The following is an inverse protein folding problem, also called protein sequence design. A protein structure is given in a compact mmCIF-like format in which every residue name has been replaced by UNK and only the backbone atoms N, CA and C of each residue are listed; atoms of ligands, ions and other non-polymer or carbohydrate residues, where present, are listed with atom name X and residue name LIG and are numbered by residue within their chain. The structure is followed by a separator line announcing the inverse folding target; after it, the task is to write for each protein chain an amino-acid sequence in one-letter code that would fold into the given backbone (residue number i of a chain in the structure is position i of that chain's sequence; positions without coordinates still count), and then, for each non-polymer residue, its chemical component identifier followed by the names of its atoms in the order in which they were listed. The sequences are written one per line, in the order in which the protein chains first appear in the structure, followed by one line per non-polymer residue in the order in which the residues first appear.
data_IF_202781073799
#
_entry.id   IF_202781073799
#
_cell.length_a   1.000
_cell.length_b   1.000
_cell.length_c   1.000
_cell.angle_alpha   90.00
_cell.angle_beta   90.00
_cell.angle_gamma   90.00
#
_symmetry.space_group_name_H-M   'P 1'
#
loop_
_entity.id
_entity.type
_entity.pdbx_description
1 polymer ?
#
# COMPACT_ATOMS: atom_id res chain seq x y z
N UNK A 1 16.80 -10.24 -12.65
CA UNK A 1 16.09 -8.56 -12.40
C UNK A 1 15.02 -8.49 -13.25
N UNK A 2 13.36 -8.27 -12.92
CA UNK A 2 12.08 -7.93 -13.01
C UNK A 2 12.50 -7.04 -14.08
N UNK A 3 12.40 -6.35 -15.21
CA UNK A 3 12.29 -4.99 -15.71
C UNK A 3 11.64 -4.28 -14.52
N UNK A 4 11.91 -2.99 -14.50
CA UNK A 4 11.55 -2.08 -13.13
C UNK A 4 10.28 -1.69 -13.75
N UNK A 5 9.23 -1.90 -13.01
CA UNK A 5 7.71 -1.36 -12.59
C UNK A 5 7.85 0.37 -12.92
N UNK A 6 6.83 0.83 -13.70
CA UNK A 6 7.55 2.24 -14.63
C UNK A 6 6.83 3.17 -13.92
N UNK A 7 6.40 3.11 -13.05
CA UNK A 7 5.73 4.63 -12.75
C UNK A 7 7.06 4.92 -11.11
N UNK A 8 7.10 6.06 -10.78
CA UNK A 8 7.73 6.62 -10.05
C UNK A 8 7.13 7.98 -9.73
N UNK A 9 7.03 8.44 -8.51
CA UNK A 9 6.30 9.41 -8.14
C UNK A 9 7.30 10.15 -6.66
N UNK A 10 7.38 11.80 -7.64
CA UNK A 10 8.17 12.15 -6.63
C UNK A 10 7.25 13.24 -5.80
N UNK A 11 7.00 12.42 -4.30
CA UNK A 11 6.57 12.95 -2.89
C UNK A 11 7.02 13.96 -2.58
N UNK A 12 6.92 15.42 -2.45
CA UNK A 12 6.96 16.18 -1.87
C UNK A 12 7.21 16.55 -0.12
N UNK A 13 8.55 16.82 0.52
CA UNK A 13 8.07 16.78 1.81
C UNK A 13 8.88 17.90 2.32
N UNK A 14 8.97 18.32 3.46
CA UNK A 14 9.06 19.04 4.44
C UNK A 14 10.67 19.13 4.34
N UNK A 15 11.71 19.86 4.08
CA UNK A 15 13.58 19.33 4.50
C UNK A 15 13.67 18.86 5.78
N UNK A 16 14.78 17.94 5.70
CA UNK A 16 15.06 17.39 7.06
C UNK A 16 13.85 15.87 7.50
N UNK A 17 12.87 16.21 6.67
CA UNK A 17 11.67 15.24 6.90
C UNK A 17 11.16 14.14 6.17
N UNK A 18 12.20 13.67 5.41
CA UNK A 18 12.16 12.63 4.28
C UNK A 18 12.29 11.38 4.80
N UNK A 19 12.70 10.67 5.47
CA UNK A 19 13.35 9.72 6.58
C UNK A 19 12.07 8.99 7.39
N UNK A 20 11.38 10.54 8.22
CA UNK A 20 10.35 9.97 8.73
C UNK A 20 8.76 10.04 7.58
N UNK A 21 8.97 10.49 6.89
CA UNK A 21 7.65 10.68 5.25
C UNK A 21 8.03 8.65 5.41
N UNK A 22 9.35 8.31 4.77
CA UNK A 22 9.32 7.24 4.15
C UNK A 22 9.29 5.82 5.14
N UNK A 23 9.49 6.13 6.52
CA UNK A 23 9.49 5.47 7.46
C UNK A 23 7.48 5.40 8.01
N UNK A 24 7.12 6.44 7.82
CA UNK A 24 5.72 6.32 8.03
C UNK A 24 4.80 5.63 7.18
N UNK A 25 4.79 5.61 5.05
CA UNK A 25 4.57 4.85 4.57
C UNK A 25 4.89 3.86 4.61
N UNK A 26 6.21 3.24 5.17
CA UNK A 26 6.66 1.56 5.25
C UNK A 26 5.71 1.10 5.84
N UNK A 27 5.63 1.85 7.38
CA UNK A 27 4.68 1.62 8.39
C UNK A 27 3.40 1.50 8.24
N UNK A 28 2.67 1.74 7.17
CA UNK A 28 1.31 1.79 6.83
C UNK A 28 1.37 0.72 5.83
N UNK A 29 2.49 0.61 5.43
CA UNK A 29 2.40 -0.89 4.27
C UNK A 29 2.67 -2.16 4.90
N UNK A 30 3.61 -2.20 6.43
CA UNK A 30 3.24 -3.02 6.89
C UNK A 30 2.35 -3.63 8.01
N UNK A 31 1.80 -2.65 8.43
CA UNK A 31 0.13 -2.34 9.50
C UNK A 31 -0.95 -3.32 8.29
N UNK A 32 -0.91 -3.04 6.97
CA UNK A 32 -1.72 -3.36 6.36
C UNK A 32 -2.00 -5.24 6.44
N UNK A 33 -0.41 -5.57 5.95
CA UNK A 33 0.42 -7.18 5.84
C UNK A 33 -0.01 -7.99 7.30
N UNK A 34 0.17 -6.74 8.36
CA UNK A 34 -0.17 -7.60 9.56
C UNK A 34 -2.10 -7.76 9.70
N UNK A 35 -2.54 -6.32 9.40
CA UNK A 35 -4.31 -6.83 9.29
C UNK A 35 -4.52 -7.80 8.18
N UNK A 36 -3.82 -8.61 7.19
CA UNK A 36 -3.89 -9.24 6.16
C UNK A 36 -3.90 -10.58 7.05
N UNK A 37 -2.75 -10.73 8.08
CA UNK A 37 -2.47 -12.08 9.06
C UNK A 37 -2.92 -12.44 10.09
N UNK A 38 -3.80 -11.36 10.47
CA UNK A 38 -5.10 -11.51 11.40
C UNK A 38 -6.14 -11.59 11.25
N UNK A 39 -6.76 -11.32 9.83
CA UNK A 39 -7.93 -12.29 9.19
C UNK A 39 -7.58 -13.37 8.83
N UNK A 40 -7.03 -13.36 7.78
CA UNK A 40 -6.29 -14.84 7.80
C UNK A 40 -6.01 -16.04 8.74
N UNK A 41 -5.92 -15.30 10.11
CA UNK A 41 -5.36 -16.29 11.53
C UNK A 41 -6.75 -16.35 12.00
N UNK A 42 -7.72 -15.31 11.85
CA UNK A 42 -9.03 -15.84 12.57
C UNK A 42 -10.00 -17.28 12.57
N UNK A 43 -10.31 -17.46 13.11
CA UNK A 43 -11.24 -18.44 13.33
C UNK A 43 -12.80 -18.00 13.46
N UNK A 44 -13.07 -16.65 13.30
CA UNK A 44 -14.55 -16.34 13.19
C UNK A 44 -15.28 -16.70 12.17
N UNK A 45 -14.93 -16.72 10.91
CA UNK A 45 -15.31 -17.52 9.98
C UNK A 45 -15.70 -18.98 10.10
N UNK A 46 -15.38 -19.90 10.00
CA UNK A 46 -15.05 -20.95 10.18
C UNK A 46 -15.89 -21.52 11.71
N UNK A 47 -16.06 -20.44 12.82
CA UNK A 47 -16.98 -20.69 13.88
C UNK A 47 -18.69 -20.45 13.50
N UNK A 48 -18.66 -19.27 12.26
CA UNK A 48 -20.26 -19.02 11.55
C UNK A 48 -20.21 -20.18 10.39
N UNK A 49 -19.72 -20.39 10.22
CA UNK A 49 -19.98 -21.67 9.09
C UNK A 49 -20.13 -23.21 10.21
N UNK A 50 -19.84 -23.17 10.94
CA UNK A 50 -20.54 -24.33 11.98
C UNK A 50 -21.77 -23.76 13.00
N UNK A 51 -22.20 -22.51 12.82
CA UNK A 51 -23.31 -22.53 13.60
C UNK A 51 -24.02 -22.29 12.26
N UNK A 52 -24.09 -21.82 10.91
CA UNK A 52 -24.61 -22.29 9.96
C UNK A 52 -25.08 -23.57 9.48
N UNK A 53 -24.20 -24.08 9.92
CA UNK A 53 -24.05 -25.73 9.58
C UNK A 53 -25.16 -26.73 10.62
N UNK A 54 -25.07 -26.14 11.98
CA UNK A 54 -25.79 -26.52 12.91
C UNK A 54 -27.40 -25.81 12.94
N UNK A 55 -27.58 -24.64 12.10
CA UNK A 55 -28.81 -23.57 11.91
C UNK A 55 -29.50 -24.75 10.84
N UNK A 56 -29.07 -25.31 9.67
CA UNK A 56 -29.53 -25.95 8.63
C UNK A 56 -29.40 -27.51 9.32
N UNK A 57 -29.25 -27.86 9.73
CA UNK A 57 -29.72 -29.31 10.43
C UNK A 57 -30.95 -29.08 10.96
N UNK A 58 -31.19 -27.59 11.83
CA UNK A 58 -31.79 -27.30 12.12
C UNK A 58 -33.34 -27.23 12.38
N UNK A 59 -33.13 -26.67 10.72
CA UNK A 59 -33.84 -26.39 9.99
C UNK A 59 -35.05 -27.85 9.38
N UNK A 60 -34.00 -28.34 8.65
CA UNK A 60 -34.50 -29.93 8.39
C UNK A 60 -35.59 -31.15 9.23
N UNK A 61 -34.96 -30.65 10.28
CA UNK A 61 -35.98 -31.41 12.04
C UNK A 61 -37.46 -30.46 11.97
N UNK A 62 -37.93 -29.33 11.45
CA UNK A 62 -38.84 -28.65 11.48
C UNK A 62 -40.10 -29.18 11.65
N UNK A 63 -41.26 -29.73 12.22
CA UNK A 63 -42.16 -30.10 12.34
C UNK A 63 -43.67 -28.83 12.12
N UNK A 64 -44.17 -28.86 10.99
CA UNK A 64 -44.80 -28.03 11.01
C UNK A 64 -46.03 -27.84 11.60
N UNK A 65 -46.58 -26.96 12.23
CA UNK A 65 -47.70 -26.50 13.00
C UNK A 65 -48.84 -27.70 12.79
N UNK A 66 -49.74 -27.95 13.52
CA UNK A 66 -51.00 -28.95 13.35
C UNK A 66 -52.36 -27.49 12.80
N UNK A 67 -52.07 -26.60 13.00
CA UNK A 67 -52.60 -25.73 12.84
C UNK A 67 -52.60 -25.16 11.47
N UNK A 68 -51.64 -25.69 10.95
CA UNK A 68 -51.19 -24.80 9.41
C UNK A 68 -51.38 -26.50 8.52
N UNK A 69 -51.70 -27.87 8.92
CA UNK A 69 -52.11 -28.70 8.10
C UNK A 69 -52.81 -28.81 6.53
N UNK A 70 -53.52 -27.53 6.59
CA UNK A 70 -54.26 -27.50 5.44
C UNK A 70 -53.28 -26.44 4.43
N UNK A 71 -51.87 -25.79 4.42
CA UNK A 71 -50.92 -25.46 3.85
C UNK A 71 -49.30 -26.66 3.83
N UNK A 72 -49.45 -27.31 4.71
CA UNK A 72 -48.37 -28.05 5.30
C UNK A 72 -47.22 -28.43 3.75
N UNK A 73 -48.13 -28.87 2.83
CA UNK A 73 -47.44 -29.52 1.72
C UNK A 73 -46.52 -27.94 0.98
N UNK A 74 -46.92 -26.61 1.30
CA UNK A 74 -46.59 -25.49 0.28
C UNK A 74 -45.41 -25.11 1.79
N UNK A 75 -45.67 -25.24 2.99
CA UNK A 75 -44.62 -24.87 3.71
C UNK A 75 -43.01 -25.76 3.71
N UNK A 76 -43.92 -26.93 3.94
CA UNK A 76 -42.58 -28.31 3.48
C UNK A 76 -41.61 -27.82 2.15
N UNK A 77 -42.54 -27.50 1.22
CA UNK A 77 -41.99 -27.17 0.03
C UNK A 77 -40.88 -25.75 0.02
N UNK A 78 -41.26 -24.51 0.48
CA UNK A 78 -40.73 -23.59 0.99
C UNK A 78 -39.51 -23.79 1.72
N UNK A 79 -39.82 -24.67 2.78
CA UNK A 79 -38.29 -24.93 3.90
C UNK A 79 -38.00 -26.36 2.98
N UNK A 80 -38.08 -27.22 2.47
CA UNK A 80 -37.07 -27.73 1.24
C UNK A 80 -36.32 -26.81 0.02
N UNK A 81 -36.77 -26.09 -0.05
CA UNK A 81 -35.92 -24.90 -1.20
C UNK A 81 -35.26 -24.14 -0.39
N UNK A 82 -35.51 -23.73 0.74
CA UNK A 82 -34.85 -22.83 1.63
C UNK A 82 -33.43 -23.40 1.84
N UNK A 83 -33.69 -24.85 2.42
CA UNK A 83 -32.36 -25.95 3.05
C UNK A 83 -32.03 -25.70 2.04
N UNK A 84 -32.31 -26.19 0.31
CA UNK A 84 -31.31 -26.31 -0.60
C UNK A 84 -30.53 -25.17 -0.81
N UNK A 85 -30.94 -23.70 -0.69
CA UNK A 85 -30.39 -22.81 -0.73
C UNK A 85 -29.61 -22.13 -0.12
N UNK A 86 -29.84 -22.83 1.29
CA UNK A 86 -28.82 -22.57 2.50
C UNK A 86 -27.80 -23.27 2.62
N UNK A 87 -27.64 -24.67 2.14
CA UNK A 87 -27.19 -26.11 1.81
C UNK A 87 -25.27 -24.96 1.00
N UNK A 88 -25.71 -24.86 -0.05
CA UNK A 88 -25.68 -24.05 -1.15
C UNK A 88 -24.31 -22.94 -0.97
N UNK A 89 -25.01 -21.99 -0.26
CA UNK A 89 -24.14 -21.02 0.71
C UNK A 89 -23.14 -21.64 1.78
N UNK A 90 -23.60 -22.77 2.21
CA UNK A 90 -23.10 -22.99 2.85
C UNK A 90 -21.79 -23.84 2.34
N UNK A 91 -21.61 -24.52 1.59
CA UNK A 91 -20.55 -25.27 0.59
C UNK A 91 -19.74 -23.87 -0.36
N UNK A 92 -20.58 -23.04 -0.52
CA UNK A 92 -19.24 -21.72 -1.25
C UNK A 92 -18.72 -21.13 0.23
N UNK A 93 -19.05 -20.94 1.42
CA UNK A 93 -18.13 -20.50 2.16
C UNK A 93 -17.24 -21.39 2.62
N UNK A 94 -17.69 -22.50 3.21
CA UNK A 94 -16.70 -23.60 2.91
C UNK A 94 -15.50 -23.71 2.28
N UNK A 95 -15.46 -23.38 0.79
CA UNK A 95 -14.29 -22.90 -0.10
C UNK A 95 -14.08 -21.61 0.05
N UNK A 96 -14.29 -20.85 0.60
CA UNK A 96 -13.78 -19.65 0.78
C UNK A 96 -13.36 -19.54 1.79
N UNK A 97 -13.41 -20.24 3.00
CA UNK A 97 -12.61 -20.68 4.22
C UNK A 97 -11.58 -22.08 3.72
N UNK A 98 -11.24 -22.54 3.10
CA UNK A 98 -10.31 -23.34 2.36
C UNK A 98 -9.43 -22.55 1.74
N UNK A 99 -9.56 -21.66 1.08
CA UNK A 99 -9.05 -20.71 0.04
C UNK A 99 -8.40 -19.80 1.32
N UNK A 100 -8.89 -19.44 2.12
CA UNK A 100 -7.85 -18.46 3.21
C UNK A 100 -6.77 -19.44 4.31
N UNK A 101 -7.72 -21.17 4.36
CA UNK A 101 -6.34 -22.20 4.97
C UNK A 101 -5.55 -21.53 4.56
N UNK A 102 -5.64 -22.06 2.81
CA UNK A 102 -4.61 -22.65 1.82
C UNK A 102 -3.60 -21.02 2.01
N UNK A 103 -4.15 -19.80 1.37
CA UNK A 103 -3.67 -18.36 2.03
C UNK A 103 -2.42 -17.86 2.96
N UNK A 104 -2.94 -18.47 4.22
CA UNK A 104 -2.45 -18.89 5.39
C UNK A 104 -1.05 -19.67 4.81
N UNK A 105 -1.49 -21.03 4.48
CA UNK A 105 0.05 -22.47 4.41
C UNK A 105 1.22 -20.95 3.26
N UNK A 106 0.72 -20.30 2.16
CA UNK A 106 1.33 -19.54 1.64
C UNK A 106 2.61 -18.50 2.53
N UNK A 107 1.58 -17.88 3.06
CA UNK A 107 2.04 -16.75 4.34
C UNK A 107 3.45 -17.14 5.51
N UNK A 108 2.83 -18.61 6.07
CA UNK A 108 3.64 -19.14 6.59
C UNK A 108 5.09 -19.95 5.76
N UNK A 109 5.15 -20.15 4.90
CA UNK A 109 5.91 -20.93 4.29
C UNK A 109 6.71 -19.50 3.81
N UNK A 110 5.95 -18.47 3.49
CA UNK A 110 7.11 -17.06 2.96
C UNK A 110 7.55 -16.81 3.88
N UNK A 111 7.48 -16.69 5.13
CA UNK A 111 8.08 -15.96 6.31
C UNK A 111 9.02 -17.13 7.05
N UNK A 112 8.83 -18.56 6.76
CA UNK A 112 9.94 -19.46 7.18
C UNK A 112 11.15 -19.53 6.00
N UNK A 113 10.54 -19.30 4.81
CA UNK A 113 12.14 -19.43 3.55
C UNK A 113 12.85 -18.28 3.99
N UNK A 114 12.50 -16.74 4.06
CA UNK A 114 12.69 -15.61 4.49
C UNK A 114 13.11 -15.33 5.70
N UNK A 115 14.00 -15.71 6.78
CA UNK A 115 14.22 -15.18 7.99
C UNK A 115 13.96 -13.74 8.18
N UNK A 116 13.01 -13.77 8.66
CA UNK A 116 12.21 -12.10 8.75
C UNK A 116 13.69 -11.40 10.02
N UNK A 117 14.39 -11.32 9.87
CA UNK A 117 14.82 -10.19 10.73
C UNK A 117 13.90 -9.00 10.54
N UNK A 118 13.36 -8.63 11.96
CA UNK A 118 12.74 -8.04 12.05
C UNK A 118 13.41 -6.45 12.01
N UNK A 119 13.56 -5.68 11.38
CA UNK A 119 14.55 -4.87 10.88
C UNK A 119 14.48 -3.85 9.52
N UNK A 120 13.19 -3.24 9.15
CA UNK A 120 13.39 -2.43 7.63
C UNK A 120 13.01 -3.10 7.06
N UNK A 121 13.65 -4.55 6.88
CA UNK A 121 13.84 -5.70 5.41
C UNK A 121 12.79 -4.94 4.18
N UNK A 122 13.89 -5.25 2.97
CA UNK A 122 13.00 -4.43 1.48
C UNK A 122 11.85 -4.89 1.35
N UNK A 123 10.49 -4.11 1.44
CA UNK A 123 9.65 -4.85 0.81
C UNK A 123 9.57 -5.68 -0.45
N UNK A 124 8.89 -7.17 0.09
CA UNK A 124 8.51 -8.29 -1.24
C UNK A 124 7.92 -7.97 -2.04
N UNK A 125 7.98 -7.29 -2.92
CA UNK A 125 7.29 -6.69 -3.33
C UNK A 125 6.24 -7.84 -4.45
N UNK A 126 6.88 -8.77 -5.04
CA UNK A 126 6.10 -9.74 -6.18
C UNK A 126 5.14 -10.85 -5.16
N UNK A 127 5.73 -11.17 -4.07
CA UNK A 127 5.27 -12.18 -3.56
C UNK A 127 4.49 -11.73 -2.50
N UNK A 128 4.32 -10.80 -1.57
CA UNK A 128 3.38 -10.07 -0.83
C UNK A 128 2.11 -9.64 -1.90
N UNK A 129 2.52 -8.91 -3.40
CA UNK A 129 1.62 -8.57 -3.67
C UNK A 129 0.61 -9.37 -4.48
N UNK A 130 1.38 -10.84 -4.62
CA UNK A 130 0.45 -12.10 -4.79
C UNK A 130 -0.77 -12.25 -3.96
N UNK A 131 0.08 -12.40 -2.99
CA UNK A 131 -0.59 -12.85 -1.80
C UNK A 131 -1.86 -12.04 -1.20
N UNK A 132 -1.70 -10.27 -1.45
CA UNK A 132 -2.34 -9.47 -1.26
C UNK A 132 -3.64 -9.55 -2.33
N UNK A 133 -3.18 -9.82 -3.12
CA UNK A 133 -4.19 -9.67 -4.51
C UNK A 133 -5.36 -10.59 -4.56
N UNK A 134 -4.35 -12.25 -3.81
CA UNK A 134 -5.27 -13.23 -3.75
C UNK A 134 -6.29 -13.31 -2.56
N UNK A 135 -5.62 -12.41 -1.31
CA UNK A 135 -6.70 -11.76 -0.44
C UNK A 135 -7.64 -11.20 -0.52
N UNK A 136 -7.94 -10.20 -1.38
CA UNK A 136 -8.88 -9.65 -2.13
C UNK A 136 -9.91 -9.88 -2.92
N UNK A 137 -9.60 -10.92 -3.30
CA UNK A 137 -10.58 -12.09 -4.18
C UNK A 137 -11.40 -12.67 -3.47
N UNK A 138 -10.54 -13.88 -2.33
CA UNK A 138 -11.00 -13.77 -1.54
C UNK A 138 -12.53 -13.50 -0.61
N UNK A 139 -11.89 -11.76 -0.36
CA UNK A 139 -12.69 -11.20 0.38
C UNK A 139 -14.23 -10.91 0.22
N UNK A 140 -14.02 -10.65 -1.75
CA UNK A 140 -14.90 -9.86 -2.67
C UNK A 140 -15.73 -11.27 -2.82
N UNK A 141 -15.76 -12.57 -3.07
CA UNK A 141 -16.20 -13.72 -3.13
C UNK A 141 -16.85 -13.92 -1.73
N UNK A 142 -16.18 -13.78 -0.34
CA UNK A 142 -17.21 -13.84 0.62
C UNK A 142 -18.01 -13.00 0.62
N UNK A 143 -18.15 -11.92 0.33
CA UNK A 143 -18.62 -10.40 0.68
C UNK A 143 -20.22 -11.11 -0.16
N UNK A 144 -19.87 -11.01 -1.44
CA UNK A 144 -21.22 -11.83 -2.34
C UNK A 144 -22.10 -12.69 -2.13
N UNK A 145 -21.03 -13.57 -1.48
CA UNK A 145 -22.18 -14.88 -0.44
C UNK A 145 -22.98 -14.24 1.06
N UNK A 146 -21.85 -13.71 1.91
CA UNK A 146 -22.75 -12.26 2.78
C UNK A 146 -24.30 -11.80 1.91
N UNK A 147 -23.78 -11.23 1.00
CA UNK A 147 -25.40 -10.75 0.56
C UNK A 147 -26.23 -11.27 -0.01
N UNK A 148 -26.02 -12.65 -0.64
CA UNK A 148 -26.74 -13.50 -1.48
C UNK A 148 -27.12 -13.95 0.17
N UNK A 149 -26.78 -14.47 1.19
CA UNK A 149 -27.44 -14.88 2.57
C UNK A 149 -28.35 -14.21 3.01
N UNK A 150 -27.89 -12.79 3.02
CA UNK A 150 -29.11 -11.49 3.35
C UNK A 150 -30.36 -11.70 3.10
N UNK A 151 -29.92 -11.68 1.65
CA UNK A 151 -30.91 -11.69 0.90
C UNK A 151 -32.33 -12.59 1.01
N UNK A 152 -31.55 -13.62 0.99
CA UNK A 152 -32.50 -15.26 1.08
C UNK A 152 -32.88 -14.92 2.42
N UNK A 153 -32.60 -14.48 3.49
CA UNK A 153 -33.27 -14.10 4.68
C UNK A 153 -34.01 -13.53 5.07
N UNK A 154 -34.37 -12.40 4.20
CA UNK A 154 -35.05 -11.33 3.86
C UNK A 154 -36.56 -12.26 3.32
N UNK A 155 -36.44 -12.59 2.69
CA UNK A 155 -37.34 -13.47 1.69
C UNK A 155 -38.14 -14.51 2.30
N UNK A 156 -37.14 -15.29 3.23
CA UNK A 156 -37.74 -16.30 4.36
C UNK A 156 -38.55 -15.67 5.85
N UNK A 157 -38.18 -14.40 6.17
CA UNK A 157 -38.67 -13.76 7.51
C UNK A 157 -40.21 -14.10 7.34
N UNK A 158 -41.02 -13.68 6.60
CA UNK A 158 -42.26 -14.66 7.03
C UNK A 158 -42.92 -15.85 7.26
N UNK A 159 -41.61 -16.62 6.25
CA UNK A 159 -42.22 -18.52 6.65
C UNK A 159 -41.77 -18.19 8.22
N UNK A 160 -40.64 -18.13 8.79
CA UNK A 160 -40.44 -18.40 10.17
C UNK A 160 -41.60 -18.09 11.16
N UNK A 161 -42.38 -16.36 10.93
CA UNK A 161 -43.54 -16.02 11.41
C UNK A 161 -44.43 -17.11 11.34
N UNK A 162 -44.54 -17.48 9.70
CA UNK A 162 -45.84 -18.83 9.64
C UNK A 162 -45.72 -19.92 10.31
N UNK A 163 -44.44 -20.54 10.73
CA UNK A 163 -44.19 -21.46 11.63
C UNK A 163 -43.95 -21.38 12.71
N UNK A 164 -44.55 -20.11 13.80
CA UNK A 164 -44.12 -19.58 14.78
C UNK A 164 -42.43 -20.36 15.32
N UNK A 165 -41.39 -20.13 14.29
CA UNK A 165 -40.12 -20.21 14.92
C UNK A 165 -39.40 -19.03 14.89
N UNK A 166 -39.60 -18.27 15.70
CA UNK A 166 -38.97 -16.86 15.69
C UNK A 166 -37.70 -16.99 16.39
N UNK A 167 -37.09 -18.19 16.83
CA UNK A 167 -35.96 -18.49 17.43
C UNK A 167 -34.89 -18.67 16.42
N UNK A 168 -35.33 -19.41 15.71
CA UNK A 168 -34.47 -19.62 13.74
C UNK A 168 -34.65 -17.81 13.21
N UNK A 169 -35.31 -17.24 13.23
CA UNK A 169 -35.26 -15.72 12.73
C UNK A 169 -33.87 -15.17 13.26
N UNK A 170 -34.01 -15.23 14.89
CA UNK A 170 -32.95 -14.61 15.77
C UNK A 170 -31.72 -15.33 15.26
N UNK A 171 -31.57 -16.37 15.16
CA UNK A 171 -30.42 -17.09 15.02
C UNK A 171 -29.66 -17.26 13.64
N UNK A 172 -30.59 -16.87 12.64
CA UNK A 172 -29.85 -16.69 11.29
C UNK A 172 -29.02 -15.85 11.34
N UNK A 173 -29.98 -14.39 11.32
CA UNK A 173 -29.65 -12.95 12.05
C UNK A 173 -28.43 -13.01 12.65
N UNK A 174 -28.16 -13.84 13.95
CA UNK A 174 -26.60 -13.37 14.46
C UNK A 174 -25.44 -14.18 13.67
N UNK A 175 -25.75 -15.50 12.67
CA UNK A 175 -24.88 -16.06 11.97
C UNK A 175 -24.56 -14.81 10.81
N UNK A 176 -25.78 -14.03 10.71
CA UNK A 176 -25.58 -13.38 9.55
C UNK A 176 -24.39 -12.05 9.85
N UNK A 177 -24.54 -11.57 11.02
CA UNK A 177 -23.81 -10.28 11.90
C UNK A 177 -22.23 -10.91 12.05
N UNK A 178 -22.60 -12.11 12.41
CA UNK A 178 -20.89 -12.80 12.13
C UNK A 178 -20.35 -12.37 10.92
N UNK A 179 -21.34 -12.64 9.68
CA UNK A 179 -20.27 -12.84 8.51
C UNK A 179 -20.31 -12.25 8.04
N UNK A 180 -20.91 -10.88 7.90
CA UNK A 180 -20.89 -9.56 7.62
C UNK A 180 -19.58 -8.72 8.82
N UNK A 181 -19.93 -8.72 9.76
CA UNK A 181 -18.74 -8.30 10.39
C UNK A 181 -17.14 -8.80 10.26
N UNK A 182 -16.89 -10.33 9.90
CA UNK A 182 -15.66 -10.98 9.17
C UNK A 182 -15.73 -10.18 8.05
N UNK A 183 -16.43 -10.08 7.15
CA UNK A 183 -16.20 -10.09 5.50
C UNK A 183 -15.73 -8.52 5.08
N UNK A 184 -16.62 -7.83 5.94
CA UNK A 184 -16.45 -6.27 6.57
C UNK A 184 -14.69 -6.14 7.07
N UNK A 185 -14.59 -6.48 7.68
CA UNK A 185 -12.79 -6.46 8.39
C UNK A 185 -12.23 -7.02 6.92
N UNK A 186 -12.43 -7.67 6.36
CA UNK A 186 -11.60 -8.16 5.24
C UNK A 186 -11.24 -6.94 4.19
N UNK A 187 -12.94 -6.89 4.07
CA UNK A 187 -12.86 -6.27 2.09
C UNK A 187 -12.25 -4.69 2.26
N UNK A 188 -12.23 -4.14 3.81
CA UNK A 188 -12.12 -2.75 4.07
C UNK A 188 -10.41 -2.78 3.87
N UNK A 189 -10.06 -3.64 3.55
CA UNK A 189 -8.36 -4.06 3.76
C UNK A 189 -7.54 -3.91 2.55
N UNK A 190 -7.23 -2.95 2.34
CA UNK A 190 -6.42 -2.43 0.60
C UNK A 190 -5.09 -2.52 1.13
N UNK A 191 -3.93 -3.22 0.08
CA UNK A 191 -3.25 -3.28 0.08
C UNK A 191 -2.61 -2.51 -0.79
N UNK A 192 -1.55 -1.10 -0.38
CA UNK A 192 -0.92 -0.44 -1.27
C UNK A 192 0.03 -1.02 -2.36
N UNK A 193 0.17 -0.99 -3.76
CA UNK A 193 0.90 -1.43 -4.56
C UNK A 193 2.43 -0.63 -4.26
N UNK A 194 2.84 -0.50 -3.29
CA UNK A 194 4.15 0.52 -3.73
C UNK A 194 5.61 -0.62 -3.77
N UNK A 195 6.24 -0.69 -4.39
CA UNK A 195 7.59 -1.56 -4.95
C UNK A 195 8.50 -1.09 -4.18
N UNK A 196 8.93 0.38 -3.96
CA UNK A 196 10.09 0.91 -3.60
C UNK A 196 9.68 2.11 -2.84
N UNK A 197 11.00 2.43 -2.00
CA UNK A 197 10.86 3.93 -1.37
C UNK A 197 12.17 4.83 -1.30
N UNK A 198 12.81 5.75 -1.69
CA UNK A 198 13.98 5.85 -2.37
C UNK A 198 13.90 7.44 -1.41
N UNK A 199 14.70 7.47 -0.62
CA UNK A 199 14.99 9.36 -0.09
C UNK A 199 17.02 9.27 -0.57
N UNK A 200 16.84 9.93 -1.49
CA UNK A 200 18.15 10.76 -1.81
C UNK A 200 18.38 12.07 -1.29
N UNK A 201 19.83 12.05 -0.39
CA UNK A 201 20.44 12.91 -0.05
C UNK A 201 20.68 13.88 -0.90
N UNK A 202 21.07 13.76 -2.06
CA UNK A 202 21.50 15.19 -2.91
C UNK A 202 19.93 15.65 -3.59
N UNK A 203 19.02 15.29 -3.17
CA UNK A 203 17.97 16.25 -3.63
C UNK A 203 16.96 16.15 -2.24
N UNK A 204 17.15 17.11 -1.28
CA UNK A 204 16.38 17.15 -0.38
C UNK A 204 15.24 17.72 -0.14
N UNK A 205 13.85 17.35 0.46
CA UNK A 205 13.00 17.78 0.17
C UNK A 205 11.45 17.09 -0.60
N UNK A 206 12.20 15.93 -1.12
CA UNK A 206 11.60 14.70 -1.67
C UNK A 206 11.85 13.49 -1.07
N UNK A 207 11.04 12.62 -1.35
CA UNK A 207 10.88 10.99 -1.14
C UNK A 207 10.61 10.71 -2.61
N UNK A 208 11.15 9.49 -3.08
CA UNK A 208 10.39 8.67 -4.16
C UNK A 208 10.00 7.51 -4.10
N UNK A 209 9.02 7.56 -4.96
CA UNK A 209 8.51 6.04 -4.41
C UNK A 209 7.82 5.47 -6.11
N UNK A 210 8.30 4.32 -6.32
CA UNK A 210 7.83 3.29 -7.22
C UNK A 210 6.54 2.27 -6.61
N UNK A 211 5.82 2.50 -7.58
CA UNK A 211 4.41 2.06 -7.34
C UNK A 211 3.69 1.92 -8.74
N UNK A 212 2.37 0.71 -8.54
CA UNK A 212 1.65 0.78 -9.94
C UNK A 212 0.88 1.69 -10.21
N UNK A 213 0.54 2.88 -9.32
CA UNK A 213 -0.55 3.81 -9.86
C UNK A 213 -0.63 5.10 -8.88
N UNK A 214 -0.52 6.34 -9.46
CA UNK A 214 -1.13 7.32 -8.85
C UNK A 214 -1.99 7.38 -7.55
N UNK A 215 -2.78 6.63 -7.36
CA UNK A 215 -3.92 6.18 -6.40
C UNK A 215 -3.49 5.16 -5.05
N UNK A 216 -2.39 4.48 -5.70
CA UNK A 216 -1.72 3.58 -4.76
C UNK A 216 -0.78 5.02 -3.49
N UNK A 217 -0.09 5.81 -4.50
CA UNK A 217 0.75 6.53 -3.78
C UNK A 217 -0.02 7.61 -3.13
N UNK A 218 -1.02 8.60 -3.39
CA UNK A 218 -2.12 8.99 -2.99
C UNK A 218 -2.54 8.42 -2.03
N UNK A 219 -2.78 7.23 -1.92
CA UNK A 219 -3.61 6.52 -0.40
C UNK A 219 -2.60 6.50 0.95
N UNK A 220 -1.33 5.92 0.04
CA UNK A 220 -0.50 6.08 1.02
C UNK A 220 0.15 7.28 1.52
N UNK A 221 0.06 8.83 1.35
CA UNK A 221 1.16 9.84 1.27
C UNK A 221 -0.61 10.53 2.28
N UNK A 222 -1.56 10.66 2.07
CA UNK A 222 -3.03 11.18 2.72
C UNK A 222 -2.56 10.83 4.68
N UNK A 223 -2.89 11.72 5.03
CA UNK A 223 -2.35 11.80 6.40
C UNK A 223 -1.09 12.31 6.61
N UNK A 224 0.23 12.19 6.19
CA UNK A 224 1.13 12.70 6.53
C UNK A 224 1.57 14.14 6.45
N UNK A 225 1.78 14.59 7.75
CA UNK A 225 1.95 16.39 8.21
C UNK A 225 2.75 16.80 7.11
N UNK A 226 4.04 15.77 6.94
CA UNK A 226 5.42 16.74 6.37
C UNK A 226 5.59 16.18 5.00
N UNK A 227 4.17 15.72 4.29
CA UNK A 227 4.53 15.33 2.88
C UNK A 227 3.28 15.91 1.96
N UNK A 228 3.29 15.98 0.74
CA UNK A 228 2.45 16.73 0.18
C UNK A 228 1.97 15.77 -1.44
N UNK A 229 1.08 15.84 -1.59
CA UNK A 229 0.40 14.72 -2.68
C UNK A 229 1.68 14.72 -3.82
N UNK A 230 2.07 13.75 -4.33
CA UNK A 230 2.97 14.40 -6.08
C UNK A 230 2.22 14.63 -6.48
N UNK A 231 2.59 14.70 -7.59
CA UNK A 231 1.51 14.94 -9.43
C UNK A 231 1.16 13.76 -9.67
N UNK A 232 0.14 13.86 -10.63
CA UNK A 232 -0.54 12.80 -11.20
C UNK A 232 0.43 12.08 -12.24
N UNK A 233 1.23 12.78 -12.84
CA UNK A 233 2.29 12.56 -13.84
C UNK A 233 3.11 11.54 -12.93
N UNK A 234 3.12 10.24 -13.39
CA UNK A 234 4.37 9.13 -12.79
C UNK A 234 5.86 9.87 -13.66
N UNK A 235 6.95 9.41 -13.06
CA UNK A 235 8.69 9.77 -14.33
C UNK A 235 8.82 8.50 -14.32
N UNK A 236 9.55 7.99 -15.08
CA UNK A 236 10.37 6.36 -15.07
C UNK A 236 11.73 6.71 -14.44
N UNK A 237 12.24 5.08 -14.08
CA UNK A 237 13.37 5.04 -13.26
C UNK A 237 14.12 5.66 -13.67
N UNK A 238 14.53 5.66 -15.31
CA UNK A 238 15.72 6.14 -16.07
C UNK A 238 15.93 7.61 -16.22
N UNK A 239 14.46 8.14 -15.99
CA UNK A 239 14.48 9.75 -16.46
C UNK A 239 14.97 10.19 -15.13
N UNK A 240 14.64 9.90 -13.88
CA UNK A 240 14.71 10.17 -12.51
C UNK A 240 16.26 9.93 -12.20
N UNK A 241 17.25 8.40 -12.96
CA UNK A 241 18.51 8.16 -12.38
C UNK A 241 19.34 9.08 -13.50
N UNK A 242 18.92 9.85 -14.51
CA UNK A 242 19.28 10.68 -15.67
C UNK A 242 19.41 11.78 -14.42
N UNK A 243 18.88 12.19 -13.42
CA UNK A 243 18.60 13.23 -13.37
C UNK A 243 19.62 13.30 -11.82
N UNK A 244 19.80 12.43 -11.05
CA UNK A 244 20.68 11.71 -10.01
C UNK A 244 22.16 12.03 -10.60
N UNK A 245 22.23 10.97 -11.91
CA UNK A 245 23.56 11.17 -12.26
C UNK A 245 24.19 12.50 -12.56
N UNK A 246 23.27 13.32 -12.78
CA UNK A 246 23.84 14.70 -13.08
C UNK A 246 24.91 15.32 -12.10
N UNK A 247 26.19 15.28 -12.14
CA UNK A 247 26.79 15.64 -10.76
C UNK A 247 26.44 17.47 -10.32
N UNK A 248 25.87 17.70 -9.07
CA UNK A 248 25.63 18.75 -8.70
C UNK A 248 26.99 19.76 -9.34
N UNK A 249 26.70 20.48 -10.76
CA UNK A 249 27.56 21.36 -11.34
C UNK A 249 29.03 22.00 -10.28
N UNK A 250 28.01 22.20 -8.90
CA UNK A 250 29.32 22.05 -7.93
C UNK A 250 30.14 21.36 -7.37
N UNK A 251 29.73 19.59 -7.90
CA UNK A 251 31.05 18.68 -7.63
C UNK A 251 31.96 18.37 -8.65
N UNK A 252 32.15 18.99 -9.90
CA UNK A 252 32.72 19.56 -11.08
C UNK A 252 33.62 20.59 -11.09
N UNK A 253 33.26 21.85 -9.83
CA UNK A 253 34.01 22.72 -9.96
C UNK A 253 35.14 22.58 -9.62
N UNK A 254 36.73 22.98 -10.17
CA UNK A 254 38.43 22.27 -10.21
C UNK A 254 38.69 23.94 -9.70
N UNK A 255 39.65 23.84 -9.21
CA UNK A 255 40.75 24.58 -9.24
C UNK A 255 41.01 25.03 -10.99
N UNK A 256 40.79 26.31 -10.42
CA UNK A 256 41.32 27.14 -11.98
C UNK A 256 39.85 27.47 -12.97
N UNK A 257 38.99 26.48 -12.69
CA UNK A 257 38.07 26.91 -12.96
C UNK A 257 37.12 28.48 -13.29
N UNK A 258 36.69 28.99 -13.92
CA UNK A 258 35.55 30.26 -14.12
C UNK A 258 34.26 29.98 -13.60
N UNK A 259 33.83 30.73 -12.27
CA UNK A 259 32.79 30.69 -11.83
C UNK A 259 31.78 31.78 -11.95
N UNK A 260 30.16 31.77 -11.72
CA UNK A 260 29.72 33.30 -11.94
C UNK A 260 28.48 32.97 -10.40
N UNK A 261 28.56 33.99 -9.72
CA UNK A 261 27.83 34.16 -8.32
C UNK A 261 25.99 34.47 -8.76
N UNK A 262 25.74 33.09 -8.39
CA UNK A 262 24.13 33.15 -8.98
C UNK A 262 23.12 33.61 -7.72
N UNK A 263 23.38 33.40 -6.59
CA UNK A 263 22.74 33.67 -5.46
C UNK A 263 23.55 34.55 -4.27
N UNK A 264 23.08 35.99 -3.81
CA UNK A 264 23.28 37.10 -2.33
C UNK A 264 23.77 38.09 -3.63
N UNK A 265 24.55 38.59 -2.65
CA UNK A 265 24.68 40.32 -2.51
C UNK A 265 25.34 40.47 -3.54
N UNK A 266 26.10 39.41 -4.11
CA UNK A 266 27.29 39.45 -5.36
C UNK A 266 27.02 38.85 -6.39
N UNK A 267 25.63 38.92 -6.89
CA UNK A 267 24.81 37.96 -7.95
C UNK A 267 25.83 38.73 -9.64
N UNK A 268 26.02 37.98 -10.28
CA UNK A 268 26.82 38.59 -11.57
C UNK A 268 28.14 38.73 -11.66
N UNK A 269 29.19 38.40 -10.66
CA UNK A 269 29.97 38.78 -10.44
C UNK A 269 30.98 37.47 -10.82
N UNK A 270 31.89 37.81 -11.90
CA UNK A 270 32.55 36.49 -12.18
C UNK A 270 33.85 36.11 -11.42
N UNK A 271 34.11 34.95 -11.15
CA UNK A 271 35.52 34.91 -10.39
C UNK A 271 36.04 33.42 -10.66
N UNK A 272 37.84 33.42 -10.50
CA UNK A 272 38.72 32.04 -10.59
C UNK A 272 39.02 31.59 -9.17
N UNK A 273 38.26 29.76 -9.77
CA UNK A 273 38.38 29.05 -8.35
C UNK A 273 39.69 29.03 -7.69
N UNK A 274 40.31 29.64 -6.71
CA UNK A 274 41.82 29.09 -6.14
C UNK A 274 42.04 28.18 -5.09
N UNK A 275 40.75 27.36 -4.54
CA UNK A 275 40.25 26.71 -3.25
C UNK A 275 39.34 25.86 -3.54
N UNK A 276 38.90 24.86 -3.55
CA UNK A 276 37.54 23.85 -3.59
C UNK A 276 37.60 22.89 -2.37
N UNK A 277 37.05 23.47 -1.51
CA UNK A 277 36.45 22.32 -0.28
C UNK A 277 34.97 21.56 -0.37
N UNK A 278 35.81 20.52 -0.65
CA UNK A 278 34.44 19.42 -1.00
C UNK A 278 33.86 18.59 0.05
N UNK A 279 34.47 19.15 1.59
CA UNK A 279 33.73 18.19 2.99
C UNK A 279 32.65 19.36 2.92
N UNK A 280 33.18 20.64 3.00
CA UNK A 280 32.22 21.94 3.48
C UNK A 280 31.36 22.33 2.29
N UNK A 281 31.27 21.66 0.63
CA UNK A 281 30.54 22.32 -0.25
C UNK A 281 30.61 23.83 -0.08
N UNK A 282 32.19 24.32 -0.29
CA UNK A 282 32.50 25.85 -0.51
C UNK A 282 33.27 25.95 -1.30
N UNK A 283 33.56 26.89 -2.01
CA UNK A 283 34.84 27.52 -3.42
C UNK A 283 34.80 28.87 -2.83
N UNK A 284 36.41 28.77 -2.72
CA UNK A 284 37.31 30.29 -2.98
C UNK A 284 37.24 30.74 -4.24
N UNK A 285 37.15 31.55 -4.61
CA UNK A 285 36.90 32.34 -5.83
C UNK A 285 38.07 34.03 -5.58
N UNK A 286 38.54 33.99 -6.57
CA UNK A 286 39.41 35.78 -6.85
C UNK A 286 38.62 36.17 -7.91
N UNK A 287 37.35 37.56 -7.52
CA UNK A 287 36.53 38.24 -8.51
C UNK A 287 37.50 38.79 -9.65
N UNK A 288 37.15 38.61 -11.15
CA UNK A 288 38.14 38.55 -11.92
C UNK A 288 38.29 40.44 -12.40
N UNK A 289 36.51 40.80 -11.94
CA UNK A 289 36.38 42.11 -12.45
C UNK A 289 36.46 43.52 -11.27
N UNK A 290 37.61 43.10 -10.09
CA UNK A 290 38.42 44.20 -9.30
C UNK A 290 39.77 43.97 -9.52
N UNK A 291 40.18 45.45 -9.06
CA UNK A 291 41.62 46.04 -9.14
C UNK A 291 42.29 45.62 -8.01
N UNK A 292 41.61 44.94 -7.42
CA UNK A 292 42.59 43.89 -6.24
C UNK A 292 42.26 42.65 -6.13
N UNK A 293 42.94 41.18 -6.38
CA UNK A 293 42.16 39.88 -5.43
C UNK A 293 41.93 39.77 -4.35
N UNK A 294 40.36 39.89 -4.02
CA UNK A 294 40.04 39.81 -2.71
C UNK A 294 39.24 38.36 -2.77
N UNK A 295 40.45 37.05 -1.85
CA UNK A 295 39.93 35.71 -1.79
C UNK A 295 38.44 35.89 -1.66
N UNK A 296 37.27 35.23 -1.88
CA UNK A 296 36.23 35.31 -1.38
C UNK A 296 35.61 33.61 -1.38
N UNK A 297 35.17 32.93 0.09
CA UNK A 297 34.67 31.96 0.21
C UNK A 297 32.76 31.97 0.27
N UNK A 298 32.61 30.96 -0.68
CA UNK A 298 31.09 30.88 -0.54
C UNK A 298 30.75 29.52 -1.10
N UNK A 299 29.32 29.14 -0.41
CA UNK A 299 29.00 27.93 -0.49
C UNK A 299 28.67 27.58 -2.36
N UNK A 300 29.16 26.58 -2.74
CA UNK A 300 29.27 25.98 -3.86
C UNK A 300 27.83 25.81 -4.90
N UNK A 301 26.88 26.09 -4.24
CA UNK A 301 25.50 25.96 -4.44
C UNK A 301 25.43 27.56 -4.89
N UNK A 302 26.24 28.58 -4.55
CA UNK A 302 25.51 30.45 -5.27
C UNK A 302 26.33 30.63 -6.29
N UNK A 303 27.39 29.29 -6.47
CA UNK A 303 27.85 29.54 -7.96
C UNK A 303 27.60 28.56 -9.06
N UNK A 304 27.65 29.33 -10.20
CA UNK A 304 28.00 28.54 -11.85
C UNK A 304 28.70 28.48 -12.72
N UNK A 305 29.46 27.40 -12.87
CA UNK A 305 30.46 26.58 -13.70
C UNK A 305 30.16 27.85 -15.21
N UNK A 306 31.04 28.46 -15.24
CA UNK A 306 30.96 29.40 -16.73
C UNK A 306 32.12 28.56 -18.14
N UNK A 307 33.56 28.54 -17.11
CA UNK A 307 34.42 28.05 -18.29
C UNK A 307 35.62 26.74 -17.27
N UNK A 308 35.78 25.49 -17.76
CA UNK A 308 36.53 24.40 -17.08
C UNK A 308 37.99 24.76 -17.88
N UNK A 309 38.53 25.14 -16.93
CA UNK A 309 39.90 25.07 -17.22
C UNK A 309 40.58 23.73 -18.15
N UNK A 310 40.82 24.06 -19.44
CA UNK A 310 41.35 23.17 -20.76
C UNK A 310 42.47 22.79 -19.38
N UNK A 311 42.66 21.57 -19.47
CA UNK A 311 44.16 20.49 -19.20
C UNK A 311 44.86 20.45 -20.41
N UNK A 312 45.64 21.25 -20.77
CA UNK A 312 46.43 20.82 -22.07
C UNK A 312 47.16 19.23 -21.74
N UNK A 313 47.13 18.43 -22.64
CA UNK A 313 47.57 17.62 -22.91
C UNK A 313 48.18 16.21 -21.59
N UNK A 314 47.35 15.09 -21.77
CA UNK A 314 48.68 14.14 -22.26
C UNK A 314 48.09 13.23 -22.97
N UNK A 315 48.50 13.36 -24.52
CA UNK A 315 48.85 12.45 -25.27
C UNK A 315 49.15 10.38 -25.28
#
# INVERSE_FOLDING_TARGET
MTEPKKNVYAIRTQVRKEYDVARDILNKILGVRESIRRVVSSTTLDDAISELREFISSLENIEIPPEKEFIKKILERRLKNYVISMKRILEDLEGVSSRFKSLRGKMQEYASKNDLVVSFDEVPGENWEKIADEFRLIAADLQSHVEAFAELLENVKSFFYDINRSDLDVQSKNILEKLTGFSVSASKIWYPKIYSIMVYEGFPGYVFVEAESYTDVEKVVIGHKYARLPSPKPTTADEMMKVFKRKPKAELIQIGAIVEIIKGPLVGLRGRVTRVDRKKKEVTIEILDSNYPLPLTIKTYYVRLVKQEETEGES
#
